data_IF_172928358278
#
_entry.id   IF_172928358278
#
_cell.length_a   1.000
_cell.length_b   1.000
_cell.length_c   1.000
_cell.angle_alpha   90.00
_cell.angle_beta   90.00
_cell.angle_gamma   90.00
#
_symmetry.space_group_name_H-M   'P 1'
#
loop_
_entity.id
_entity.type
_entity.pdbx_description
1 polymer ?
#
# COMPACT_ATOMS: atom_id res chain seq x y z
N UNK A 1 4.42 -21.64 -51.65
CA UNK A 1 4.12 -20.87 -53.06
C UNK A 1 4.55 -19.89 -53.33
N UNK A 2 5.15 -19.20 -54.39
CA UNK A 2 6.17 -18.59 -54.51
C UNK A 2 5.56 -16.91 -54.44
N UNK A 3 6.05 -16.28 -54.14
CA UNK A 3 5.65 -14.42 -54.01
C UNK A 3 5.01 -13.79 -55.19
N UNK A 4 5.31 -14.70 -56.33
CA UNK A 4 4.57 -14.41 -57.76
C UNK A 4 2.98 -14.95 -57.66
N UNK A 5 3.01 -16.46 -57.22
CA UNK A 5 1.68 -17.29 -57.04
C UNK A 5 0.85 -16.20 -56.54
N UNK A 6 1.06 -15.34 -55.37
CA UNK A 6 0.29 -14.72 -54.23
C UNK A 6 -0.35 -13.48 -55.08
N UNK A 7 0.48 -12.99 -55.68
CA UNK A 7 0.18 -11.55 -56.38
C UNK A 7 0.10 -11.87 -57.75
N UNK A 8 -0.36 -13.23 -58.54
CA UNK A 8 -1.05 -13.15 -59.52
C UNK A 8 -3.04 -12.94 -58.47
N UNK A 9 -2.95 -14.26 -57.49
CA UNK A 9 -4.33 -14.01 -57.11
C UNK A 9 -5.22 -13.22 -56.33
N UNK A 10 -4.23 -12.23 -56.25
CA UNK A 10 -4.85 -10.51 -55.45
C UNK A 10 -6.19 -10.21 -55.82
N UNK A 11 -6.34 -10.40 -58.01
CA UNK A 11 -7.72 -9.87 -58.51
C UNK A 11 -8.68 -10.65 -58.24
N UNK A 12 -8.31 -12.09 -57.84
CA UNK A 12 -9.40 -13.19 -57.69
C UNK A 12 -9.88 -12.95 -56.00
N UNK A 13 -8.74 -12.68 -55.00
CA UNK A 13 -9.37 -12.57 -53.68
C UNK A 13 -10.14 -11.08 -53.52
N UNK A 14 -9.76 -9.82 -54.42
CA UNK A 14 -10.80 -8.95 -54.13
C UNK A 14 -11.99 -8.86 -54.71
N UNK A 15 -12.43 -10.26 -55.69
CA UNK A 15 -13.84 -10.46 -56.10
C UNK A 15 -14.45 -11.74 -55.18
N UNK A 16 -14.05 -11.78 -54.66
CA UNK A 16 -14.49 -13.53 -53.34
C UNK A 16 -15.42 -12.55 -52.29
N UNK A 17 -16.15 -13.17 -51.67
CA UNK A 17 -16.52 -12.55 -50.35
C UNK A 17 -16.03 -13.35 -48.99
N UNK A 18 -16.07 -12.41 -48.15
CA UNK A 18 -15.63 -12.42 -47.00
C UNK A 18 -15.22 -13.94 -46.52
N UNK A 19 -15.90 -14.69 -46.56
CA UNK A 19 -16.41 -16.04 -46.10
C UNK A 19 -15.37 -16.61 -47.38
N UNK A 20 -15.57 -16.52 -48.34
CA UNK A 20 -14.76 -17.40 -49.38
C UNK A 20 -13.15 -16.99 -48.83
N UNK A 21 -12.28 -15.56 -48.61
CA UNK A 21 -11.47 -15.62 -48.05
C UNK A 21 -10.81 -16.10 -47.35
N UNK A 22 -12.33 -16.10 -46.28
CA UNK A 22 -11.51 -17.14 -44.67
C UNK A 22 -11.42 -18.32 -45.27
N UNK A 23 -12.03 -19.37 -45.76
CA UNK A 23 -11.70 -20.61 -45.97
C UNK A 23 -10.26 -20.74 -47.41
N UNK A 24 -10.38 -20.07 -47.99
CA UNK A 24 -9.26 -20.00 -48.67
C UNK A 24 -7.74 -19.71 -48.26
N UNK A 25 -8.08 -18.89 -46.64
CA UNK A 25 -6.88 -19.07 -46.04
C UNK A 25 -6.75 -19.71 -44.95
N UNK A 26 -7.49 -20.63 -44.64
CA UNK A 26 -7.35 -21.60 -44.04
C UNK A 26 -6.97 -23.05 -45.04
N UNK A 27 -7.40 -23.03 -46.59
CA UNK A 27 -6.75 -24.04 -47.12
C UNK A 27 -4.91 -24.10 -47.22
N UNK A 28 -4.78 -22.63 -47.55
CA UNK A 28 -3.80 -22.46 -47.72
C UNK A 28 -2.60 -22.36 -46.28
N UNK A 29 -3.18 -21.85 -45.59
CA UNK A 29 -2.57 -22.41 -44.27
C UNK A 29 -2.45 -24.01 -43.81
N UNK A 30 -2.85 -24.71 -44.27
CA UNK A 30 -3.35 -26.18 -44.29
C UNK A 30 -2.34 -26.59 -44.91
N UNK A 31 -2.34 -26.53 -46.16
CA UNK A 31 -1.49 -26.73 -47.18
C UNK A 31 0.01 -25.72 -46.78
N UNK A 32 0.12 -25.09 -46.24
CA UNK A 32 1.58 -24.55 -45.85
C UNK A 32 2.12 -25.68 -44.34
N UNK A 33 1.31 -25.37 -43.61
CA UNK A 33 1.82 -26.68 -42.59
C UNK A 33 1.47 -27.96 -43.18
N UNK A 34 1.17 -28.59 -44.20
CA UNK A 34 1.58 -29.98 -44.54
C UNK A 34 2.61 -29.72 -45.54
N UNK A 35 3.18 -29.09 -45.85
CA UNK A 35 4.86 -28.36 -47.08
C UNK A 35 5.27 -28.72 -45.57
N UNK A 36 5.25 -27.88 -44.76
CA UNK A 36 6.34 -27.64 -43.53
C UNK A 36 6.31 -29.40 -42.92
N UNK A 37 5.35 -30.13 -42.62
CA UNK A 37 5.84 -31.15 -41.96
C UNK A 37 7.09 -32.34 -43.07
N UNK A 38 5.95 -32.42 -44.31
CA UNK A 38 6.54 -33.11 -45.28
C UNK A 38 8.11 -32.67 -45.58
N UNK A 39 8.61 -31.53 -44.93
CA UNK A 39 9.78 -30.87 -45.13
C UNK A 39 10.55 -30.81 -43.89
N UNK A 40 10.14 -31.06 -42.47
CA UNK A 40 10.70 -31.68 -41.52
C UNK A 40 10.68 -32.96 -41.09
N UNK A 41 10.18 -33.68 -42.09
CA UNK A 41 10.03 -35.02 -41.87
C UNK A 41 11.33 -35.69 -43.14
N UNK A 42 11.26 -34.68 -43.97
CA UNK A 42 12.14 -35.05 -45.07
C UNK A 42 13.79 -34.33 -44.37
N UNK A 43 13.95 -33.82 -43.51
CA UNK A 43 15.16 -33.67 -42.68
C UNK A 43 16.26 -34.42 -41.85
N UNK A 44 16.98 -35.29 -42.19
CA UNK A 44 17.47 -35.62 -41.31
C UNK A 44 17.44 -35.48 -39.62
N UNK A 45 17.55 -36.45 -38.86
CA UNK A 45 17.60 -35.86 -37.42
C UNK A 45 18.74 -34.94 -37.00
N UNK A 46 18.20 -34.13 -36.38
CA UNK A 46 19.53 -33.37 -35.74
C UNK A 46 20.09 -33.98 -35.27
N UNK A 47 21.67 -33.00 -35.80
CA UNK A 47 22.19 -33.64 -34.72
C UNK A 47 23.08 -33.36 -33.49
N UNK A 48 23.57 -33.95 -32.74
CA UNK A 48 23.58 -33.78 -31.08
C UNK A 48 24.28 -32.46 -30.97
N UNK A 49 22.99 -31.94 -30.40
CA UNK A 49 23.87 -30.01 -30.24
C UNK A 49 24.33 -29.87 -29.18
N UNK A 50 25.87 -29.55 -29.00
CA UNK A 50 26.61 -29.16 -28.11
C UNK A 50 26.25 -27.86 -27.82
N UNK A 51 25.49 -28.00 -26.34
CA UNK A 51 25.13 -26.70 -25.47
C UNK A 51 25.80 -25.57 -25.90
N UNK A 52 26.14 -24.58 -26.47
CA UNK A 52 27.30 -23.52 -26.39
C UNK A 52 26.81 -22.43 -25.61
N UNK A 53 25.18 -22.17 -25.45
CA UNK A 53 24.62 -20.87 -25.26
C UNK A 53 24.46 -21.82 -23.43
N UNK A 54 24.73 -20.98 -22.36
CA UNK A 54 24.51 -21.59 -21.09
C UNK A 54 23.21 -20.12 -20.36
N UNK A 55 22.93 -20.35 -19.65
CA UNK A 55 22.35 -18.74 -18.83
C UNK A 55 23.08 -19.20 -17.45
N UNK A 56 22.73 -17.89 -16.79
CA UNK A 56 23.30 -17.67 -15.66
C UNK A 56 22.63 -18.67 -14.64
N UNK A 57 23.24 -19.08 -13.76
CA UNK A 57 22.76 -20.18 -12.63
C UNK A 57 21.52 -20.05 -11.76
N UNK A 58 21.70 -18.77 -11.41
CA UNK A 58 20.15 -18.07 -10.81
C UNK A 58 19.26 -18.18 -11.66
N UNK A 59 18.95 -17.87 -12.70
CA UNK A 59 17.66 -17.83 -13.72
C UNK A 59 17.87 -19.24 -14.39
N UNK A 60 18.66 -20.30 -14.50
CA UNK A 60 18.68 -21.67 -14.52
C UNK A 60 17.76 -22.33 -13.31
N UNK A 61 18.22 -22.13 -11.97
CA UNK A 61 18.11 -22.60 -11.04
C UNK A 61 16.47 -22.54 -11.10
N UNK A 62 16.07 -21.29 -10.95
CA UNK A 62 14.72 -20.58 -10.88
C UNK A 62 13.49 -20.82 -11.88
N UNK A 63 13.98 -21.27 -12.75
CA UNK A 63 13.20 -21.73 -14.20
C UNK A 63 13.08 -22.97 -13.90
N UNK A 64 13.97 -24.13 -13.30
CA UNK A 64 14.13 -25.58 -13.31
C UNK A 64 13.30 -25.50 -12.28
N UNK A 65 12.82 -24.99 -11.18
CA UNK A 65 12.27 -25.01 -9.89
C UNK A 65 10.85 -24.48 -9.70
N UNK A 66 10.51 -23.51 -10.63
CA UNK A 66 9.20 -23.22 -11.39
C UNK A 66 8.86 -24.13 -12.24
N UNK A 67 9.29 -25.06 -13.24
CA UNK A 67 9.25 -25.90 -13.72
C UNK A 67 8.71 -27.60 -13.13
N UNK A 68 8.89 -27.60 -12.10
CA UNK A 68 8.95 -28.71 -10.63
C UNK A 68 9.79 -29.69 -11.71
N UNK A 69 11.05 -29.96 -12.14
CA UNK A 69 11.70 -29.98 -12.65
C UNK A 69 12.87 -30.80 -11.67
N UNK A 70 12.66 -31.91 -11.08
CA UNK A 70 13.75 -32.29 -9.71
C UNK A 70 14.87 -32.46 -10.42
N UNK A 71 15.03 -33.53 -11.49
CA UNK A 71 16.71 -34.04 -12.38
C UNK A 71 17.23 -32.66 -12.90
N UNK A 72 16.63 -31.66 -13.09
CA UNK A 72 17.39 -30.26 -14.00
C UNK A 72 17.86 -29.59 -12.26
N UNK A 73 17.06 -29.79 -11.80
CA UNK A 73 17.55 -29.01 -10.19
C UNK A 73 18.51 -29.54 -9.44
N UNK A 74 18.04 -31.07 -9.80
CA UNK A 74 19.33 -31.85 -9.03
C UNK A 74 20.75 -31.73 -9.62
N UNK A 75 20.74 -31.72 -10.68
CA UNK A 75 21.75 -31.64 -11.47
C UNK A 75 22.31 -30.25 -11.40
N UNK A 76 22.00 -28.78 -11.34
CA UNK A 76 22.07 -27.82 -11.15
C UNK A 76 22.79 -27.94 -9.53
N UNK A 77 21.84 -27.86 -8.54
CA UNK A 77 23.08 -28.07 -7.34
C UNK A 77 23.94 -28.84 -7.00
N UNK A 78 23.84 -30.12 -8.38
CA UNK A 78 25.34 -30.80 -8.14
C UNK A 78 26.24 -30.07 -8.58
N UNK A 79 26.46 -29.32 -9.49
CA UNK A 79 27.02 -28.18 -10.27
C UNK A 79 27.54 -27.16 -9.40
N UNK A 80 27.06 -27.19 -8.23
CA UNK A 80 27.14 -25.96 -7.10
C UNK A 80 26.62 -24.92 -7.43
N UNK A 81 25.62 -24.39 -8.36
CA UNK A 81 24.55 -23.57 -7.96
C UNK A 81 24.45 -23.04 -6.78
N UNK A 82 24.74 -21.89 -6.37
CA UNK A 82 24.05 -21.37 -5.16
C UNK A 82 22.57 -21.54 -4.50
N UNK A 83 21.83 -22.31 -3.68
CA UNK A 83 20.12 -22.29 -3.92
C UNK A 83 20.03 -21.18 -2.95
N UNK A 84 20.73 -20.07 -2.67
CA UNK A 84 19.74 -18.99 -2.17
C UNK A 84 19.47 -17.72 -3.18
N UNK A 85 20.21 -17.86 -4.45
CA UNK A 85 19.97 -17.33 -5.67
C UNK A 85 18.38 -16.52 -5.59
N UNK A 86 17.93 -15.89 -5.83
CA UNK A 86 16.70 -14.81 -6.06
C UNK A 86 16.37 -14.02 -7.66
N UNK A 87 15.26 -14.03 -7.74
CA UNK A 87 15.32 -13.75 -8.68
C UNK A 87 14.56 -11.37 -8.35
N UNK A 88 14.48 -10.63 -9.39
CA UNK A 88 14.36 -9.36 -8.89
C UNK A 88 13.51 -9.13 -7.80
N UNK A 89 12.22 -9.78 -7.32
CA UNK A 89 11.12 -9.71 -6.28
C UNK A 89 12.27 -10.07 -4.91
N UNK A 90 13.13 -10.66 -4.72
CA UNK A 90 14.10 -11.64 -3.62
C UNK A 90 13.22 -12.70 -3.39
N UNK A 91 12.60 -13.35 -4.27
CA UNK A 91 12.28 -14.57 -4.33
C UNK A 91 13.10 -16.30 -4.90
N UNK A 92 13.60 -16.48 -3.97
CA UNK A 92 14.45 -17.89 -3.71
C UNK A 92 13.54 -18.97 -4.06
N UNK A 93 14.21 -19.81 -4.51
CA UNK A 93 13.72 -21.19 -5.10
C UNK A 93 12.97 -22.13 -3.69
N UNK A 94 12.90 -21.67 -2.52
CA UNK A 94 12.38 -22.65 -1.55
C UNK A 94 10.89 -21.89 -1.85
N UNK A 95 11.08 -20.18 -1.62
CA UNK A 95 9.59 -19.45 -1.89
C UNK A 95 8.83 -19.80 -3.15
N UNK A 96 9.30 -20.20 -4.15
CA UNK A 96 8.68 -20.58 -5.44
C UNK A 96 8.37 -22.24 -5.33
N UNK A 97 9.02 -23.63 -3.96
CA UNK A 97 8.06 -24.34 -3.85
C UNK A 97 7.31 -23.94 -2.72
N UNK A 98 7.20 -23.14 -2.13
CA UNK A 98 6.46 -23.08 -1.17
C UNK A 98 5.28 -22.04 -1.42
N UNK A 99 4.74 -21.72 -2.81
CA UNK A 99 4.32 -21.35 -3.75
C UNK A 99 3.28 -22.63 -4.42
N UNK A 100 4.34 -23.24 -4.92
CA UNK A 100 3.56 -24.42 -5.84
C UNK A 100 3.50 -25.81 -5.31
N UNK A 101 3.76 -25.61 -3.89
CA UNK A 101 3.71 -27.34 -3.37
C UNK A 101 4.54 -28.18 -3.76
N UNK A 102 5.60 -28.11 -3.90
CA UNK A 102 7.03 -28.51 -4.49
C UNK A 102 7.74 -29.35 -3.50
N UNK A 103 7.20 -30.20 -2.81
CA UNK A 103 7.89 -30.78 -1.46
C UNK A 103 9.09 -31.52 -1.62
N UNK A 104 9.03 -32.36 -3.17
CA UNK A 104 10.12 -33.11 -3.61
C UNK A 104 11.38 -31.96 -3.88
N UNK A 105 11.30 -30.95 -4.46
CA UNK A 105 12.66 -30.04 -4.57
C UNK A 105 12.88 -28.62 -3.68
N UNK A 106 11.74 -28.87 -2.62
CA UNK A 106 12.15 -28.17 -1.22
C UNK A 106 12.93 -29.02 -0.17
N UNK A 107 12.67 -29.96 -0.14
CA UNK A 107 13.80 -31.27 0.58
C UNK A 107 15.07 -30.80 0.23
N UNK A 108 14.77 -31.07 -1.20
CA UNK A 108 16.20 -31.37 -1.95
C UNK A 108 17.17 -29.67 -2.00
N UNK A 109 16.34 -28.64 -2.16
CA UNK A 109 16.89 -27.31 -1.36
C UNK A 109 17.39 -27.24 -0.25
N UNK A 110 16.66 -27.82 0.82
CA UNK A 110 16.94 -27.54 1.91
C UNK A 110 18.02 -28.51 2.49
N UNK A 111 18.49 -29.82 1.93
CA UNK A 111 19.44 -30.30 1.84
C UNK A 111 20.76 -29.77 1.59
N UNK A 112 20.70 -29.23 0.32
CA UNK A 112 21.52 -28.44 -0.21
C UNK A 112 22.35 -27.04 0.93
N UNK A 113 21.30 -27.04 1.93
CA UNK A 113 21.62 -25.70 2.38
C UNK A 113 20.95 -24.16 1.93
N UNK A 114 19.74 -24.33 1.59
CA UNK A 114 18.86 -23.51 1.32
C UNK A 114 18.38 -22.90 2.79
N UNK A 115 18.84 -21.61 2.89
CA UNK A 115 18.27 -20.59 3.69
C UNK A 115 16.53 -20.76 3.89
N UNK A 116 16.64 -21.11 4.62
CA UNK A 116 14.63 -21.44 5.33
C UNK A 116 13.99 -20.14 5.73
N UNK A 117 14.78 -19.16 6.02
CA UNK A 117 14.26 -18.05 6.36
C UNK A 117 14.99 -17.00 5.70
N UNK A 118 15.08 -17.26 4.20
CA UNK A 118 15.10 -16.36 2.95
C UNK A 118 14.26 -15.54 3.40
N UNK A 119 14.46 -13.79 2.98
CA UNK A 119 13.60 -12.55 2.68
C UNK A 119 13.46 -12.33 1.42
N UNK A 120 12.17 -12.22 0.94
CA UNK A 120 11.91 -11.33 -0.25
C UNK A 120 11.93 -9.64 0.42
N UNK A 121 11.52 -9.24 -1.36
CA UNK A 121 11.52 -7.83 -1.08
C UNK A 121 10.32 -6.93 -0.22
N UNK A 122 9.18 -7.88 0.18
CA UNK A 122 8.31 -7.44 1.24
C UNK A 122 8.49 -7.98 2.42
N UNK A 123 9.98 -8.38 3.11
CA UNK A 123 10.30 -9.11 4.16
C UNK A 123 9.51 -10.59 3.97
N UNK A 124 8.98 -11.01 3.47
CA UNK A 124 8.13 -12.66 3.23
C UNK A 124 9.19 -13.41 3.33
N UNK A 125 8.77 -14.65 4.34
CA UNK A 125 9.71 -15.98 4.21
C UNK A 125 8.91 -17.37 3.70
N UNK A 126 9.47 -18.49 2.98
CA UNK A 126 9.36 -19.14 2.57
C UNK A 126 7.91 -19.77 3.67
N UNK A 127 8.11 -19.89 5.15
CA UNK A 127 6.91 -19.88 5.60
C UNK A 127 5.33 -18.82 5.29
N UNK A 128 6.01 -17.79 5.42
CA UNK A 128 4.19 -16.91 4.66
C UNK A 128 3.70 -17.51 3.56
N UNK A 129 4.81 -17.90 2.40
CA UNK A 129 3.86 -17.89 1.48
C UNK A 129 3.72 -19.36 1.35
N UNK A 130 4.07 -20.41 2.06
CA UNK A 130 3.52 -21.26 2.40
C UNK A 130 2.44 -21.49 3.10
N UNK A 131 1.88 -20.52 4.15
CA UNK A 131 0.92 -20.48 5.16
C UNK A 131 -0.34 -19.94 4.38
N UNK A 132 0.22 -19.10 3.45
CA UNK A 132 -0.46 -17.74 2.51
C UNK A 132 -1.26 -19.22 1.71
N UNK A 133 -0.93 -19.75 0.97
CA UNK A 133 -1.00 -21.11 0.09
C UNK A 133 -1.96 -21.80 0.70
N UNK A 134 -1.95 -21.78 2.00
CA UNK A 134 -2.68 -23.08 2.82
C UNK A 134 -1.46 -24.69 2.25
N UNK A 135 -0.51 -24.30 2.22
CA UNK A 135 0.11 -25.95 2.33
C UNK A 135 0.87 -26.22 3.15
N UNK A 136 -0.01 -27.15 3.87
CA UNK A 136 0.19 -27.61 5.11
C UNK A 136 1.51 -28.49 5.34
N UNK A 137 1.77 -29.09 3.95
CA UNK A 137 2.61 -30.18 4.44
C UNK A 137 4.22 -29.59 4.30
N UNK A 138 4.26 -28.38 3.43
CA UNK A 138 5.33 -28.03 3.10
C UNK A 138 5.47 -27.08 4.18
N UNK A 139 4.46 -26.09 4.77
CA UNK A 139 4.25 -25.74 6.18
C UNK A 139 5.22 -26.59 7.15
N UNK A 140 5.04 -27.86 7.32
CA UNK A 140 5.67 -28.82 8.21
C UNK A 140 7.17 -28.92 8.18
N UNK A 141 7.60 -29.50 6.40
CA UNK A 141 8.94 -29.10 6.26
C UNK A 141 9.45 -28.45 6.44
N UNK A 142 9.44 -26.84 6.32
CA UNK A 142 10.08 -25.51 7.04
C UNK A 142 10.25 -25.72 8.40
N UNK A 143 8.93 -25.87 9.41
CA UNK A 143 9.13 -25.42 10.54
C UNK A 143 9.89 -26.60 11.04
N UNK A 144 10.31 -28.21 10.28
CA UNK A 144 11.33 -28.76 10.58
C UNK A 144 12.21 -28.51 10.57
N UNK A 145 12.31 -27.52 9.09
CA UNK A 145 13.61 -27.10 8.95
C UNK A 145 14.47 -25.84 9.81
N UNK A 146 13.47 -25.38 10.89
CA UNK A 146 13.85 -24.31 11.87
C UNK A 146 13.72 -23.12 11.06
N UNK A 147 12.23 -23.16 10.53
CA UNK A 147 11.61 -21.41 10.20
C UNK A 147 11.56 -21.23 11.45
N UNK A 148 11.75 -19.86 11.12
CA UNK A 148 11.53 -18.54 12.07
C UNK A 148 9.61 -18.27 12.07
N UNK A 149 9.25 -19.27 13.46
CA UNK A 149 7.52 -18.81 12.86
C UNK A 149 6.97 -17.12 13.75
N UNK A 150 8.51 -16.32 14.25
CA UNK A 150 7.95 -15.07 14.52
C UNK A 150 8.53 -14.21 13.32
N UNK A 151 8.66 -14.51 12.52
CA UNK A 151 9.37 -13.48 11.33
C UNK A 151 8.04 -12.88 11.01
N UNK A 152 8.63 -11.13 10.47
CA UNK A 152 7.43 -10.40 10.44
C UNK A 152 7.78 -10.05 9.01
N UNK A 153 6.89 -9.53 8.00
CA UNK A 153 7.05 -9.54 6.91
C UNK A 153 6.64 -7.72 7.19
N UNK A 154 6.85 -6.65 5.55
CA UNK A 154 6.73 -5.65 5.48
C UNK A 154 5.66 -4.84 6.32
N UNK A 155 4.31 -5.71 6.22
CA UNK A 155 3.05 -5.26 6.53
C UNK A 155 2.98 -5.61 8.20
N UNK A 156 3.75 -6.08 8.76
CA UNK A 156 3.80 -6.23 9.96
C UNK A 156 3.21 -7.73 10.94
N UNK A 157 3.07 -8.60 9.84
CA UNK A 157 2.30 -9.81 9.87
C UNK A 157 3.25 -10.98 10.13
N UNK A 158 2.96 -11.76 10.51
CA UNK A 158 3.50 -13.26 11.51
C UNK A 158 2.99 -14.52 10.08
N UNK A 159 3.75 -15.57 9.65
CA UNK A 159 2.72 -16.45 8.85
C UNK A 159 1.88 -16.87 9.26
N UNK A 160 1.52 -16.66 10.90
CA UNK A 160 -0.35 -17.37 10.99
C UNK A 160 -0.89 -15.83 10.99
N UNK A 161 -0.36 -15.17 10.88
CA UNK A 161 -1.59 -14.15 10.65
C UNK A 161 -2.34 -14.25 9.39
N UNK A 162 -1.29 -14.65 8.23
CA UNK A 162 -1.78 -14.45 6.90
C UNK A 162 -2.55 -15.33 6.82
N UNK A 163 -2.48 -16.34 7.62
CA UNK A 163 -3.39 -18.31 7.55
C UNK A 163 -4.42 -17.88 7.00
N UNK A 164 -5.27 -18.04 6.34
CA UNK A 164 -6.86 -18.55 6.03
C UNK A 164 -7.67 -19.30 6.36
N UNK A 165 -6.62 -20.80 6.37
CA UNK A 165 -6.99 -21.93 6.24
C UNK A 165 -6.78 -22.27 7.62
N UNK A 166 -8.06 -22.72 8.33
CA UNK A 166 -8.05 -23.54 9.93
C UNK A 166 -6.84 -24.19 9.99
N UNK A 167 -6.99 -25.61 9.27
CA UNK A 167 -6.34 -26.71 9.58
C UNK A 167 -4.18 -26.27 9.20
N UNK A 168 -4.24 -25.65 8.48
CA UNK A 168 -2.80 -25.02 8.04
C UNK A 168 -2.70 -24.09 9.70
N UNK A 169 -3.19 -22.93 10.26
CA UNK A 169 -3.40 -22.69 10.89
C UNK A 169 -2.97 -23.01 12.35
N UNK A 170 -3.69 -24.25 12.91
CA UNK A 170 -3.44 -25.16 13.77
C UNK A 170 -2.55 -25.43 13.71
N UNK A 171 -1.53 -26.03 12.65
CA UNK A 171 -0.47 -26.81 12.92
C UNK A 171 1.06 -25.44 13.08
N UNK A 172 0.43 -24.47 12.47
CA UNK A 172 1.71 -23.22 12.97
C UNK A 172 1.46 -22.88 14.50
N UNK A 173 -0.03 -22.61 15.17
CA UNK A 173 -0.33 -22.46 16.32
C UNK A 173 0.08 -23.21 16.98
N UNK A 174 0.16 -24.69 16.94
CA UNK A 174 0.44 -25.80 17.99
C UNK A 174 1.59 -26.08 18.01
N UNK A 175 2.59 -25.60 16.67
CA UNK A 175 3.74 -25.87 16.98
C UNK A 175 4.32 -24.42 17.77
N UNK A 176 3.92 -23.17 17.18
CA UNK A 176 4.25 -21.99 18.59
C UNK A 176 3.85 -22.44 20.12
N UNK A 177 2.75 -22.98 20.26
CA UNK A 177 2.37 -23.35 21.66
C UNK A 177 3.41 -24.59 21.93
N UNK A 178 3.97 -25.74 21.60
CA UNK A 178 4.47 -26.18 21.45
C UNK A 178 6.22 -25.94 22.03
N UNK A 179 6.68 -24.55 21.37
CA UNK A 179 7.49 -24.13 21.76
C UNK A 179 7.69 -22.87 22.46
N UNK A 180 6.66 -23.24 23.54
CA UNK A 180 6.28 -21.79 24.84
C UNK A 180 5.95 -20.88 23.81
N UNK A 181 6.11 -20.37 23.02
CA UNK A 181 5.54 -18.69 22.07
C UNK A 181 4.36 -17.95 23.08
N UNK A 182 4.23 -17.16 24.36
CA UNK A 182 3.12 -17.22 24.49
C UNK A 182 2.42 -15.57 23.80
N UNK A 183 1.71 -15.37 24.04
CA UNK A 183 0.95 -13.83 23.13
C UNK A 183 1.76 -12.78 23.95
N UNK A 184 1.98 -12.42 25.16
CA UNK A 184 3.20 -11.26 25.15
C UNK A 184 4.24 -11.32 24.81
N UNK A 185 4.61 -12.70 24.54
CA UNK A 185 6.17 -12.66 24.19
C UNK A 185 5.75 -12.47 22.21
N UNK A 186 5.07 -12.70 21.73
CA UNK A 186 4.43 -12.22 20.11
C UNK A 186 4.59 -10.94 20.10
N UNK A 187 3.78 -10.11 21.05
CA UNK A 187 3.66 -8.80 21.11
C UNK A 187 5.01 -7.93 21.56
N UNK A 188 5.82 -8.79 22.19
CA UNK A 188 7.80 -8.57 22.48
C UNK A 188 7.82 -8.21 20.97
N UNK A 189 7.52 -8.86 20.30
CA UNK A 189 8.91 -9.18 19.01
C UNK A 189 8.16 -8.20 18.04
N UNK A 190 6.80 -8.13 17.74
CA UNK A 190 6.20 -7.22 16.77
C UNK A 190 6.46 -5.68 17.96
N UNK A 191 7.41 -5.49 18.87
CA UNK A 191 7.00 -3.87 19.24
C UNK A 191 8.79 -4.43 19.22
N UNK A 192 9.56 -5.13 19.00
CA UNK A 192 10.68 -5.02 19.13
C UNK A 192 11.96 -4.14 18.13
N UNK A 193 10.91 -3.78 17.22
CA UNK A 193 11.80 -2.56 16.06
C UNK A 193 11.25 -1.37 16.16
N UNK A 194 10.43 -1.07 16.52
CA UNK A 194 9.89 0.14 17.53
C UNK A 194 11.06 0.55 18.71
N UNK A 195 11.10 -0.28 19.00
CA UNK A 195 12.05 -0.18 21.15
C UNK A 195 13.50 -0.16 20.47
N UNK A 196 13.99 -0.66 19.41
CA UNK A 196 15.09 -0.59 18.84
C UNK A 196 15.91 0.42 18.41
N UNK A 197 14.47 1.21 17.44
CA UNK A 197 14.77 2.61 16.76
C UNK A 197 14.79 3.65 17.74
N UNK A 198 13.83 3.57 19.44
CA UNK A 198 13.76 4.46 19.86
C UNK A 198 14.74 4.48 20.82
N UNK A 199 15.37 3.50 21.33
CA UNK A 199 16.81 3.80 21.57
C UNK A 199 17.90 4.06 21.51
N UNK A 200 18.09 3.59 19.77
CA UNK A 200 18.73 4.64 19.16
C UNK A 200 18.88 5.74 19.21
N UNK A 201 17.26 6.34 19.12
CA UNK A 201 17.37 7.85 18.77
C UNK A 201 17.64 8.11 19.99
N UNK A 202 17.64 7.65 21.24
CA UNK A 202 17.82 8.18 22.34
C UNK A 202 19.18 8.47 22.75
N UNK A 203 20.10 7.38 22.18
CA UNK A 203 21.61 7.36 21.92
C UNK A 203 22.08 8.15 21.27
N UNK A 204 21.56 8.26 19.96
CA UNK A 204 22.19 10.18 19.02
C UNK A 204 21.80 10.80 20.18
N UNK A 205 20.86 11.27 20.12
CA UNK A 205 20.56 12.44 21.11
C UNK A 205 21.07 12.87 22.29
N UNK A 206 21.23 12.18 23.02
CA UNK A 206 22.74 11.85 24.36
C UNK A 206 23.82 12.26 23.48
N UNK A 207 24.37 11.78 22.39
CA UNK A 207 25.73 11.78 21.97
C UNK A 207 25.57 13.34 21.32
N UNK A 208 24.59 14.31 20.96
CA UNK A 208 24.56 15.34 20.31
C UNK A 208 24.20 15.26 18.76
N UNK A 209 23.97 14.44 18.17
CA UNK A 209 23.95 13.99 17.22
C UNK A 209 22.12 14.48 16.62
N UNK A 210 22.48 15.12 15.29
CA UNK A 210 20.83 15.44 14.82
C UNK A 210 20.26 14.36 14.04
N UNK A 211 18.87 14.61 14.56
CA UNK A 211 17.80 13.84 14.63
C UNK A 211 17.19 13.51 13.16
N UNK A 212 17.24 14.71 12.74
CA UNK A 212 16.91 15.07 11.37
C UNK A 212 17.67 14.86 9.81
N UNK A 213 18.34 14.04 10.19
CA UNK A 213 19.07 13.39 9.01
C UNK A 213 18.03 12.83 8.29
N UNK A 214 18.53 13.26 6.73
CA UNK A 214 17.77 12.41 5.70
C UNK A 214 18.43 11.32 4.62
N UNK A 215 17.60 10.13 4.77
CA UNK A 215 18.01 9.18 3.70
C UNK A 215 18.40 9.74 2.38
N UNK A 216 18.82 8.58 0.95
CA UNK A 216 18.92 9.25 -0.13
C UNK A 216 17.66 9.42 -0.41
N UNK A 217 16.85 8.97 -0.30
CA UNK A 217 15.16 8.90 -0.78
C UNK A 217 14.94 10.63 -0.06
N UNK A 218 15.30 10.90 0.64
CA UNK A 218 14.43 12.28 1.15
C UNK A 218 14.31 12.02 2.47
N UNK A 219 13.80 10.91 2.86
CA UNK A 219 13.10 10.56 4.10
C UNK A 219 13.99 10.89 5.74
N UNK A 220 13.37 11.00 6.45
CA UNK A 220 13.91 11.08 7.78
C UNK A 220 13.41 10.01 8.78
N UNK A 221 14.08 10.23 10.15
CA UNK A 221 13.34 9.02 10.98
C UNK A 221 11.91 9.42 11.61
N UNK A 222 11.50 10.64 11.32
CA UNK A 222 9.73 10.54 11.75
C UNK A 222 9.52 10.83 10.70
N UNK A 223 9.64 9.96 9.16
CA UNK A 223 8.87 9.96 8.27
C UNK A 223 8.71 8.22 8.22
N UNK A 224 9.74 7.27 8.32
CA UNK A 224 9.62 5.99 9.12
C UNK A 224 9.08 6.04 10.07
N UNK A 225 9.09 6.59 11.05
CA UNK A 225 8.04 5.97 12.42
C UNK A 225 6.44 6.59 11.98
N UNK A 226 6.54 7.54 11.58
CA UNK A 226 4.95 7.80 10.56
C UNK A 226 4.29 7.22 10.22
N UNK A 227 5.38 6.06 8.73
CA UNK A 227 4.93 5.09 8.21
C UNK A 227 4.60 3.55 8.89
N UNK A 228 4.84 2.92 9.99
CA UNK A 228 5.34 2.03 10.79
C UNK A 228 4.52 2.07 11.98
N UNK A 229 3.78 3.29 11.98
CA UNK A 229 2.88 3.72 13.33
C UNK A 229 3.69 3.64 14.50
N UNK A 230 5.00 3.99 14.51
CA UNK A 230 6.34 4.01 15.98
C UNK A 230 5.63 5.26 16.55
N UNK A 231 4.61 5.19 17.52
CA UNK A 231 4.33 6.03 18.53
C UNK A 231 5.19 6.85 19.09
N UNK A 232 5.88 5.85 19.87
CA UNK A 232 6.86 6.48 20.79
C UNK A 232 8.17 7.10 20.47
N UNK A 233 8.61 6.43 19.67
CA UNK A 233 9.15 6.97 18.57
C UNK A 233 9.42 8.38 18.03
N UNK A 234 7.73 8.80 17.52
CA UNK A 234 7.19 9.78 17.00
C UNK A 234 7.51 10.55 17.82
N UNK A 235 6.87 10.53 19.11
CA UNK A 235 6.74 11.34 19.98
C UNK A 235 8.26 12.25 20.62
N UNK A 236 9.30 11.08 20.77
CA UNK A 236 10.61 11.01 20.92
C UNK A 236 11.45 12.11 20.27
N UNK A 237 10.90 12.05 18.88
CA UNK A 237 11.69 12.68 17.68
C UNK A 237 10.99 14.43 18.16
N UNK A 238 9.64 14.21 17.82
CA UNK A 238 8.82 15.83 18.25
C UNK A 238 9.45 16.82 19.28
N UNK A 239 9.64 16.19 20.50
CA UNK A 239 9.98 16.36 21.78
C UNK A 239 11.42 16.97 21.31
N UNK A 240 11.87 16.77 21.13
CA UNK A 240 13.26 16.73 20.70
C UNK A 240 13.57 17.95 19.74
N UNK A 241 12.20 18.71 19.11
CA UNK A 241 12.18 19.74 18.47
C UNK A 241 12.36 19.08 16.51
N UNK A 242 12.65 17.78 16.58
CA UNK A 242 11.77 17.45 14.74
C UNK A 242 10.78 18.18 14.22
N UNK A 243 11.25 19.19 12.80
CA UNK A 243 9.97 19.43 12.46
C UNK A 243 8.86 18.94 11.54
N UNK A 244 7.83 18.95 12.38
CA UNK A 244 6.79 17.97 11.49
C UNK A 244 6.28 18.25 10.22
N UNK A 245 7.22 19.39 9.91
CA UNK A 245 7.14 19.91 8.23
C UNK A 245 8.03 19.57 7.50
N UNK A 246 8.91 18.61 7.89
CA UNK A 246 9.87 18.55 6.78
C UNK A 246 8.99 17.55 5.70
N UNK A 247 10.07 17.53 4.68
CA UNK A 247 9.56 17.28 3.37
C UNK A 247 10.22 16.44 2.49
N UNK A 248 10.28 14.60 2.13
CA UNK A 248 10.94 13.91 1.57
C UNK A 248 10.92 14.95 -0.06
N UNK A 249 11.54 13.59 -0.76
CA UNK A 249 11.98 14.20 -2.27
C UNK A 249 10.58 13.91 -3.33
N UNK A 250 9.99 13.77 -2.72
CA UNK A 250 8.27 13.35 -3.37
C UNK A 250 7.49 14.43 -2.99
N UNK A 251 7.80 15.51 -1.53
CA UNK A 251 7.12 16.43 -0.89
C UNK A 251 6.29 15.79 0.05
N UNK A 252 6.38 14.87 0.15
CA UNK A 252 5.60 14.17 1.65
C UNK A 252 5.61 14.83 3.13
N UNK A 253 4.93 14.80 3.76
CA UNK A 253 5.25 14.86 5.10
C UNK A 253 4.90 14.11 6.01
N UNK A 254 5.78 13.75 7.26
CA UNK A 254 5.30 12.65 7.77
C UNK A 254 3.77 12.33 8.57
N UNK A 255 3.12 13.39 8.18
CA UNK A 255 1.66 13.08 8.17
C UNK A 255 1.16 12.42 6.64
N UNK A 256 1.56 12.67 5.63
CA UNK A 256 1.00 11.90 4.69
C UNK A 256 1.30 10.28 4.52
N UNK A 257 2.68 10.22 4.98
CA UNK A 257 2.95 8.69 5.75
C UNK A 257 2.14 8.01 6.89
N UNK A 258 1.46 8.54 7.53
CA UNK A 258 0.73 8.22 8.71
C UNK A 258 -0.80 8.38 8.39
N UNK A 259 -0.91 9.06 7.21
CA UNK A 259 -2.30 8.60 6.57
C UNK A 259 -2.42 7.74 5.60
N UNK A 260 -1.30 7.63 4.69
CA UNK A 260 -1.21 6.58 3.58
C UNK A 260 -1.02 5.60 4.31
N UNK A 261 -0.55 4.91 5.42
CA UNK A 261 -0.60 3.55 6.23
C UNK A 261 -1.65 3.36 7.45
N UNK A 262 -2.44 4.40 6.99
CA UNK A 262 -3.72 4.49 8.19
C UNK A 262 -3.21 4.56 9.60
N UNK A 263 -2.46 5.49 10.89
CA UNK A 263 -2.10 5.80 11.94
C UNK A 263 -2.74 6.40 12.12
N UNK A 264 -3.88 6.97 12.86
CA UNK A 264 -4.73 7.41 13.12
C UNK A 264 -4.09 8.66 14.48
N UNK A 265 -3.32 7.73 15.30
CA UNK A 265 -3.05 8.34 16.54
C UNK A 265 -1.91 8.95 16.23
N UNK A 266 -0.84 8.99 15.28
CA UNK A 266 0.32 9.62 14.58
C UNK A 266 -0.23 11.33 14.41
N UNK A 267 -1.43 10.71 13.08
CA UNK A 267 -2.19 12.07 12.74
C UNK A 267 -2.39 13.58 13.89
N UNK A 268 -3.10 12.59 15.05
CA UNK A 268 -3.41 13.46 15.71
C UNK A 268 -2.11 13.98 16.54
N UNK A 269 -0.76 13.24 16.58
CA UNK A 269 0.11 13.63 17.57
C UNK A 269 0.89 14.62 16.49
N UNK A 270 0.95 14.43 15.45
CA UNK A 270 2.01 15.34 14.03
C UNK A 270 0.70 16.99 14.33
N UNK A 271 0.09 16.42 13.87
CA UNK A 271 -1.05 17.89 14.12
C UNK A 271 -0.82 18.71 15.39
N UNK A 272 -1.03 18.31 16.49
CA UNK A 272 -0.66 18.82 18.38
C UNK A 272 0.69 19.27 18.15
N UNK A 273 1.81 18.88 17.41
CA UNK A 273 3.01 19.74 16.99
C UNK A 273 3.23 20.57 15.76
N UNK A 274 2.12 20.79 15.01
CA UNK A 274 2.46 21.76 14.22
C UNK A 274 1.95 21.04 12.68
N UNK A 275 1.72 20.07 12.54
CA UNK A 275 2.43 19.42 10.96
C UNK A 275 0.92 19.52 10.53
N UNK A 276 1.16 19.89 9.15
CA UNK A 276 0.30 20.37 7.91
C UNK A 276 -0.78 19.07 7.54
N UNK A 277 -1.75 19.30 7.80
CA UNK A 277 -3.21 17.91 7.21
C UNK A 277 -3.48 18.70 5.88
N UNK A 278 -3.32 19.85 5.47
CA UNK A 278 -3.63 20.41 4.23
C UNK A 278 -2.33 20.48 3.17
N UNK A 279 -1.35 19.64 3.63
CA UNK A 279 -0.29 19.66 3.08
C UNK A 279 -0.41 19.11 1.53
N UNK A 280 0.68 19.41 0.42
CA UNK A 280 0.33 18.76 -0.77
C UNK A 280 1.31 18.00 -1.42
N UNK A 281 1.71 16.81 -1.69
CA UNK A 281 2.43 15.97 -2.41
C UNK A 281 2.98 16.72 -3.65
N UNK A 282 3.89 16.24 -4.16
CA UNK A 282 4.47 16.56 -5.68
C UNK A 282 3.38 16.33 -6.36
N UNK A 283 2.73 15.34 -6.41
CA UNK A 283 1.19 15.38 -7.09
C UNK A 283 0.45 15.74 -7.26
N UNK A 284 0.10 16.48 -5.75
CA UNK A 284 -0.97 17.48 -5.38
C UNK A 284 -2.01 16.73 -4.18
N UNK A 285 -1.85 15.70 -3.95
CA UNK A 285 -2.73 14.70 -3.40
C UNK A 285 -2.16 15.00 -1.56
N UNK A 286 -3.70 15.51 -0.98
CA UNK A 286 -3.40 15.61 0.37
C UNK A 286 -3.52 14.57 1.11
N UNK A 287 -3.13 14.42 2.38
CA UNK A 287 -3.73 13.14 3.65
C UNK A 287 -4.62 12.08 3.20
N UNK A 288 -5.69 13.17 3.31
CA UNK A 288 -6.82 13.13 3.39
C UNK A 288 -7.15 12.20 1.81
N UNK A 289 -6.22 12.47 1.08
CA UNK A 289 -6.49 11.72 -1.00
C UNK A 289 -5.77 10.48 -0.68
N UNK A 290 -4.88 10.13 0.23
CA UNK A 290 -4.13 8.88 0.13
C UNK A 290 -4.70 8.14 1.10
N UNK A 291 -5.34 8.57 2.19
CA UNK A 291 -6.30 7.14 2.91
C UNK A 291 -7.24 6.65 2.28
N UNK A 292 -7.11 5.63 2.30
CA UNK A 292 -7.77 4.17 1.82
C UNK A 292 -8.77 4.21 3.19
N UNK A 293 -8.38 4.04 4.81
CA UNK A 293 -9.33 3.11 5.75
C UNK A 293 -9.97 4.30 6.20
N UNK A 294 -10.85 4.16 6.60
CA UNK A 294 -12.82 5.14 6.80
C UNK A 294 -12.12 5.59 8.30
N UNK A 295 -11.85 4.90 9.18
CA UNK A 295 -11.26 5.15 10.33
C UNK A 295 -10.11 6.22 10.54
N UNK A 296 -9.42 5.99 10.08
CA UNK A 296 -8.33 7.22 9.10
C UNK A 296 -8.58 8.41 8.85
N UNK A 297 -9.69 8.10 7.62
CA UNK A 297 -10.64 9.15 7.10
C UNK A 297 -11.94 9.86 8.09
N UNK A 298 -12.15 9.69 8.88
CA UNK A 298 -12.85 10.36 9.82
C UNK A 298 -11.88 10.94 11.02
N UNK A 299 -10.78 10.87 11.34
CA UNK A 299 -10.24 11.16 12.26
C UNK A 299 -9.61 12.72 11.69
N UNK A 300 -8.85 12.44 10.22
CA UNK A 300 -8.52 13.79 9.23
C UNK A 300 -9.38 14.72 9.47
N UNK A 301 -10.83 13.65 9.12
CA UNK A 301 -12.23 14.64 9.16
C UNK A 301 -12.21 15.92 9.87
N UNK A 302 -12.24 15.19 11.45
CA UNK A 302 -12.19 15.65 12.46
C UNK A 302 -11.62 16.69 12.81
N UNK A 303 -9.97 16.23 12.66
CA UNK A 303 -8.61 17.29 12.55
C UNK A 303 -9.32 18.35 12.04
N UNK A 304 -9.58 18.34 10.55
CA UNK A 304 -9.74 19.03 9.52
C UNK A 304 -10.99 20.51 10.13
N UNK A 305 -12.02 19.97 10.61
CA UNK A 305 -12.94 20.85 11.18
C UNK A 305 -12.86 21.32 12.17
N UNK A 306 -12.16 20.81 13.19
CA UNK A 306 -11.33 21.15 14.52
C UNK A 306 -10.55 22.41 14.31
N UNK A 307 -9.62 22.40 13.29
CA UNK A 307 -8.46 23.62 12.76
C UNK A 307 -9.56 24.53 11.97
N UNK A 308 -10.24 24.24 11.34
CA UNK A 308 -11.18 25.18 10.38
C UNK A 308 -11.62 26.38 11.93
N UNK A 309 -12.61 25.57 13.12
CA UNK A 309 -13.04 26.02 13.70
C UNK A 309 -12.32 27.07 14.54
N UNK A 310 -10.80 26.41 14.97
CA UNK A 310 -9.87 27.41 15.14
C UNK A 310 -9.28 28.77 14.84
N UNK A 311 -9.46 28.55 13.70
CA UNK A 311 -9.05 29.44 13.00
C UNK A 311 -10.42 30.54 12.79
N UNK A 312 -11.50 29.80 12.15
CA UNK A 312 -12.75 31.49 12.80
C UNK A 312 -12.70 31.90 13.58
N UNK A 313 -12.51 31.36 15.26
CA UNK A 313 -12.04 31.77 16.07
C UNK A 313 -11.36 32.89 16.59
N UNK A 314 -9.97 32.65 16.07
CA UNK A 314 -8.93 33.19 15.74
C UNK A 314 -9.45 34.47 14.96
N UNK A 315 -9.77 34.03 13.72
CA UNK A 315 -10.12 35.20 12.70
C UNK A 315 -11.11 36.46 13.27
N UNK A 316 -12.49 35.52 13.76
CA UNK A 316 -13.24 36.32 14.60
C UNK A 316 -12.94 37.39 16.02
N UNK A 317 -12.10 36.90 16.08
CA UNK A 317 -11.74 37.61 17.37
C UNK A 317 -11.21 39.26 16.77
N UNK A 318 -10.43 39.08 15.82
CA UNK A 318 -9.82 39.94 14.89
C UNK A 318 -10.81 40.95 14.60
N UNK A 319 -11.86 40.48 13.71
CA UNK A 319 -13.20 40.86 13.42
C UNK A 319 -13.62 41.76 14.30
N UNK A 320 -13.72 41.17 15.64
CA UNK A 320 -15.06 42.12 16.34
C UNK A 320 -14.22 43.24 17.30
N UNK A 321 -12.29 42.96 17.11
CA UNK A 321 -11.68 44.35 17.15
C UNK A 321 -11.95 45.09 16.49
N UNK A 322 -11.82 45.23 14.96
CA UNK A 322 -11.90 45.67 14.15
C UNK A 322 -13.13 46.75 13.94
N UNK A 323 -14.24 46.08 14.24
CA UNK A 323 -15.39 46.96 14.24
C UNK A 323 -15.57 47.69 15.83
N UNK A 324 -14.96 47.08 16.78
CA UNK A 324 -15.02 47.54 17.81
C UNK A 324 -14.04 49.45 17.70
N UNK A 325 -13.39 49.07 16.98
CA UNK A 325 -12.19 50.55 16.39
C UNK A 325 -12.93 51.44 15.50
N UNK A 326 -13.96 51.21 14.57
CA UNK A 326 -15.10 51.41 13.99
C UNK A 326 -16.03 52.80 14.78
N UNK A 327 -16.67 51.85 15.46
CA UNK A 327 -17.88 52.48 16.67
C UNK A 327 -17.10 53.39 17.69
N UNK A 328 -15.77 53.68 18.06
CA UNK A 328 -15.29 54.90 18.45
C UNK A 328 -15.12 56.23 17.65
N UNK A 329 -15.41 56.00 16.46
CA UNK A 329 -15.58 57.33 15.68
C UNK A 329 -17.01 57.43 15.03
N UNK A 330 -17.97 57.92 15.73
CA UNK A 330 -19.31 58.15 15.56
C UNK A 330 -19.04 59.39 16.66
N UNK A 331 -19.13 60.67 16.52
CA UNK A 331 -19.93 62.08 16.91
C UNK A 331 -21.02 61.94 17.49
N UNK A 332 -20.98 62.09 19.20
CA UNK A 332 -22.26 62.27 19.25
C UNK A 332 -22.96 63.46 19.00
N UNK A 333 -24.03 64.06 18.99
CA UNK A 333 -24.40 64.85 18.79
C UNK A 333 -24.99 66.25 20.00
N UNK A 334 -24.30 67.58 19.92
CA UNK A 334 -24.43 67.89 21.31
C UNK A 334 -26.51 68.30 21.47
N UNK A 335 -26.64 67.98 22.47
CA UNK A 335 -28.25 68.84 23.03
C UNK A 335 -27.75 69.44 24.30
N UNK A 336 -27.91 70.65 24.23
CA UNK A 336 -28.62 71.26 25.25
C UNK A 336 -28.33 71.50 26.29
N UNK A 337 -27.79 72.24 27.63
CA UNK A 337 -27.66 72.31 28.88
C UNK A 337 -29.06 72.62 29.28
N UNK A 338 -29.81 72.24 30.23
CA UNK A 338 -30.42 72.57 31.54
C UNK A 338 -29.88 72.67 32.55
N UNK A 339 -30.61 73.16 33.57
CA UNK A 339 -29.35 73.30 34.91
C UNK A 339 -30.95 72.73 35.57
N UNK A 340 -30.39 71.94 36.92
CA UNK A 340 -31.60 71.34 38.24
C UNK A 340 -30.49 70.25 38.51
N UNK A 341 -29.74 70.80 40.13
CA UNK A 341 -29.54 70.11 40.86
C UNK A 341 -29.98 68.42 41.51
N UNK A 342 -29.37 67.68 41.14
CA UNK A 342 -29.17 66.89 42.52
C UNK A 342 -28.09 66.00 42.59
N UNK A 343 -28.05 65.93 44.58
CA UNK A 343 -26.45 65.07 44.72
C UNK A 343 -26.75 63.77 45.11
N UNK A 344 -26.14 62.78 44.63
CA UNK A 344 -26.00 61.44 45.26
C UNK A 344 -25.51 60.05 43.47
N UNK A 345 -24.52 60.08 43.37
CA UNK A 345 -24.29 58.71 43.20
C UNK A 345 -22.48 58.47 43.29
N UNK A 346 -21.92 58.61 44.59
CA UNK A 346 -20.59 58.25 44.73
C UNK A 346 -20.13 56.63 43.72
N UNK A 347 -19.19 56.24 43.27
CA UNK A 347 -18.46 55.61 43.52
C UNK A 347 -17.53 54.45 42.10
N UNK A 348 -15.84 54.82 41.96
CA UNK A 348 -15.34 53.47 41.87
C UNK A 348 -15.03 53.65 40.44
N UNK A 349 -14.23 54.58 40.31
CA UNK A 349 -12.62 53.95 39.20
C UNK A 349 -11.97 52.92 39.25
N UNK A 350 -12.06 52.15 39.11
CA UNK A 350 -12.15 50.86 39.21
C UNK A 350 -10.59 50.85 37.98
N UNK A 351 -9.16 51.34 37.93
CA UNK A 351 -8.06 50.96 37.26
C UNK A 351 -7.82 49.57 36.94
N UNK A 352 -8.26 48.97 35.68
CA UNK A 352 -7.86 47.71 35.83
C UNK A 352 -6.38 47.69 35.06
N UNK A 353 -5.02 47.64 35.51
CA UNK A 353 -4.07 47.56 35.10
C UNK A 353 -3.73 46.25 34.16
N UNK A 354 -3.30 46.45 32.83
CA UNK A 354 -2.96 45.80 31.76
C UNK A 354 -1.58 44.62 32.62
N UNK A 355 -1.79 44.08 32.54
CA UNK A 355 -1.17 42.85 33.19
C UNK A 355 -0.86 42.33 31.84
N UNK A 356 0.65 42.70 31.25
CA UNK A 356 1.64 42.66 30.04
C UNK A 356 2.71 42.32 30.70
N UNK A 357 2.85 41.02 31.37
CA UNK A 357 4.48 40.67 31.14
C UNK A 357 4.96 40.68 29.82
N UNK A 358 6.16 41.75 29.85
CA UNK A 358 7.41 41.58 29.18
C UNK A 358 8.03 40.80 28.28
N UNK A 359 7.59 39.50 28.07
CA UNK A 359 7.65 38.22 27.76
C UNK A 359 6.62 38.41 26.07
N UNK A 360 5.92 39.14 26.23
CA UNK A 360 4.62 38.20 24.84
C UNK A 360 4.25 37.32 24.60
N UNK A 361 4.39 36.52 25.86
CA UNK A 361 4.34 35.14 25.42
C UNK A 361 2.62 35.10 26.53
N UNK A 362 1.24 34.33 25.60
CA UNK A 362 0.29 34.30 25.91
C UNK A 362 0.20 32.95 27.29
N UNK A 363 -0.68 33.19 28.08
CA UNK A 363 -0.92 32.23 29.50
C UNK A 363 -1.43 30.92 28.93
N UNK A 364 -1.61 30.62 27.88
CA UNK A 364 -1.79 29.01 27.16
C UNK A 364 -0.65 28.76 26.71
N UNK A 365 0.40 29.66 26.10
CA UNK A 365 1.56 29.41 26.23
C UNK A 365 2.61 29.08 27.01
N UNK A 366 2.51 29.89 27.73
CA UNK A 366 3.22 29.30 29.53
C UNK A 366 3.04 28.06 30.20
N UNK A 367 1.05 28.03 30.36
CA UNK A 367 1.14 26.90 30.12
C UNK A 367 1.40 25.45 29.88
N UNK A 368 1.52 25.23 28.68
CA UNK A 368 2.01 24.32 27.58
C UNK A 368 3.45 24.14 27.46
N UNK A 369 4.10 25.07 27.98
CA UNK A 369 5.55 25.04 28.42
C UNK A 369 5.71 24.43 29.98
N UNK A 370 4.81 24.92 30.99
CA UNK A 370 5.37 24.32 32.09
C UNK A 370 4.74 22.24 32.03
N UNK A 371 3.71 22.12 31.47
CA UNK A 371 3.19 20.92 31.06
C UNK A 371 4.15 20.25 30.44
N UNK A 372 5.30 20.55 29.19
CA UNK A 372 6.24 20.10 28.79
C UNK A 372 7.47 19.61 29.61
N UNK A 373 7.99 20.79 30.04
CA UNK A 373 9.06 20.68 31.40
C UNK A 373 8.44 19.75 32.79
N UNK A 374 7.26 19.80 33.10
CA UNK A 374 6.68 18.83 33.82
C UNK A 374 6.99 17.00 33.51
N UNK A 375 6.49 16.96 32.28
CA UNK A 375 6.48 15.51 31.83
C UNK A 375 7.72 15.42 31.48
N UNK A 376 9.14 15.90 31.48
CA UNK A 376 10.62 16.23 30.95
C UNK A 376 10.99 15.53 32.72
N UNK A 377 10.52 16.53 33.34
CA UNK A 377 11.05 16.03 35.24
C UNK A 377 10.39 15.12 35.81
N UNK A 378 8.74 14.25 35.36
CA UNK A 378 8.05 13.09 35.58
C UNK A 378 9.38 11.86 34.66
N UNK A 379 9.93 11.94 33.67
CA UNK A 379 10.40 11.10 33.28
C UNK A 379 11.66 10.84 33.48
N UNK A 380 12.47 11.95 34.60
CA UNK A 380 13.77 12.01 35.09
C UNK A 380 13.89 11.06 36.27
N UNK A 381 12.90 10.84 36.96
CA UNK A 381 12.51 10.12 38.25
C UNK A 381 11.60 9.20 38.61
N UNK A 382 11.38 8.39 37.56
CA UNK A 382 11.09 6.90 38.14
C UNK A 382 11.68 5.35 37.11
N UNK A 383 12.86 5.65 37.85
CA UNK A 383 13.23 4.30 38.07
C UNK A 383 12.98 3.75 39.37
N UNK A 384 13.18 2.24 39.56
CA UNK A 384 12.45 1.47 40.84
C UNK A 384 11.85 0.58 41.91
N UNK A 385 11.07 -0.12 41.23
CA UNK A 385 10.60 -1.10 42.08
C UNK A 385 9.19 -1.12 42.86
N UNK A 386 8.39 -1.62 42.40
CA UNK A 386 7.65 -2.78 42.90
C UNK A 386 6.52 -3.58 42.34
N UNK A 387 6.17 -5.22 43.11
CA UNK A 387 5.53 -6.05 42.65
C UNK A 387 3.93 -5.87 43.30
N UNK A 388 2.98 -6.55 42.43
CA UNK A 388 1.84 -7.62 42.60
C UNK A 388 0.45 -7.16 43.75
N UNK A 389 -0.36 -7.98 42.78
CA UNK A 389 -1.80 -8.35 42.90
C UNK A 389 -3.16 -7.59 43.23
N UNK A 390 -3.53 -7.81 42.21
CA UNK A 390 -5.13 -8.50 42.36
C UNK A 390 -6.41 -7.23 41.71
N UNK A 391 -7.91 -7.65 41.15
CA UNK A 391 -8.19 -8.94 40.27
C UNK A 391 -9.21 -8.48 39.73
N UNK A 392 -9.90 -9.57 39.04
CA UNK A 392 -11.32 -9.29 38.29
C UNK A 392 -11.99 -8.53 37.55
N UNK A 393 -12.40 -9.52 36.15
CA UNK A 393 -13.74 -9.68 36.07
C UNK A 393 -14.28 -8.53 34.93
N UNK A 394 -14.67 -9.28 34.09
CA UNK A 394 -15.48 -8.24 32.72
C UNK A 394 -15.42 -9.18 31.16
N UNK A 395 -16.05 -10.43 31.74
CA UNK A 395 -16.55 -11.28 30.52
C UNK A 395 -17.69 -10.41 29.03
N UNK A 396 -17.15 -9.99 28.31
CA UNK A 396 -18.09 -9.64 27.29
C UNK A 396 -18.01 -10.13 25.69
N UNK A 397 -18.41 -10.98 25.74
CA UNK A 397 -18.83 -11.50 24.25
C UNK A 397 -19.24 -10.30 23.17
N UNK A 398 -18.23 -10.49 22.28
CA UNK A 398 -19.33 -9.66 21.16
C UNK A 398 -18.87 -10.48 19.91
N UNK A 399 -20.40 -10.36 19.21
CA UNK A 399 -20.37 -11.09 17.92
C UNK A 399 -19.18 -10.56 17.26
N UNK A 400 -18.55 -11.25 16.31
CA UNK A 400 -18.34 -10.55 15.20
C UNK A 400 -19.06 -10.66 13.72
N UNK A 401 -19.54 -9.71 13.48
CA UNK A 401 -20.44 -9.40 12.07
C UNK A 401 -19.33 -8.93 11.34
N UNK A 402 -18.98 -10.38 10.16
CA UNK A 402 -18.37 -10.21 9.55
C UNK A 402 -18.89 -9.16 8.33
N UNK A 403 -18.40 -7.91 7.44
CA UNK A 403 -18.56 -7.56 6.11
C UNK A 403 -17.43 -8.33 5.29
N UNK A 404 -18.66 -9.83 4.60
CA UNK A 404 -18.22 -9.70 3.10
C UNK A 404 -16.83 -9.21 1.97
N UNK A 405 -16.29 -10.35 1.94
CA UNK A 405 -15.86 -11.28 1.01
C UNK A 405 -15.39 -10.24 -0.46
N UNK A 406 -14.57 -10.22 -0.74
CA UNK A 406 -14.00 -10.29 -2.09
C UNK A 406 -12.51 -10.97 -2.01
N UNK A 407 -13.06 -12.26 -2.73
CA UNK A 407 -12.35 -13.33 -3.29
C UNK A 407 -11.43 -12.68 -4.41
N UNK A 408 -10.79 -12.68 -4.44
CA UNK A 408 -8.89 -12.55 -5.09
C UNK A 408 -9.02 -13.30 -5.78
N UNK A 409 -9.86 -13.72 -7.44
CA UNK A 409 -8.94 -14.68 -8.35
C UNK A 409 -7.91 -13.98 -8.92
N UNK A 410 -6.67 -14.55 -8.97
CA UNK A 410 -5.48 -14.34 -9.73
C UNK A 410 -6.44 -13.89 -11.16
N UNK A 411 -6.20 -12.79 -11.45
CA UNK A 411 -6.31 -12.29 -12.57
C UNK A 411 -4.85 -11.87 -13.04
N UNK A 412 -4.51 -13.35 -14.19
CA UNK A 412 -3.59 -13.88 -14.56
C UNK A 412 -3.31 -12.56 -15.73
N UNK A 413 -2.51 -11.53 -15.48
CA UNK A 413 -2.79 -10.49 -16.46
C UNK A 413 -1.41 -11.12 -17.65
N UNK A 414 -2.32 -11.81 -18.40
CA UNK A 414 -1.64 -12.05 -20.02
C UNK A 414 -1.98 -10.76 -20.82
N UNK A 415 -0.70 -10.63 -20.92
CA UNK A 415 -0.36 -9.52 -22.12
C UNK A 415 -0.91 -10.70 -23.27
N UNK A 416 -2.31 -9.90 -23.71
CA UNK A 416 -2.60 -10.76 -25.18
C UNK A 416 -1.30 -10.97 -26.23
N UNK A 417 -0.99 -11.91 -26.12
CA UNK A 417 -0.38 -12.17 -27.25
C UNK A 417 -1.22 -12.13 -28.42
N UNK A 418 -0.52 -11.56 -29.72
CA UNK A 418 -1.41 -11.41 -30.37
C UNK A 418 -1.45 -12.62 -31.58
N UNK A 419 -3.14 -13.00 -31.34
CA UNK A 419 -3.96 -14.25 -31.74
C UNK A 419 -3.24 -14.66 -33.01
N UNK A 420 -3.29 -15.87 -32.63
CA UNK A 420 -1.88 -16.71 -33.73
C UNK A 420 -3.43 -16.33 -35.15
N UNK A 421 -3.00 -16.81 -36.14
CA UNK A 421 -3.82 -16.45 -37.19
C UNK A 421 -5.13 -17.38 -37.11
N UNK A 422 -4.87 -18.24 -37.01
CA UNK A 422 -5.58 -19.89 -36.65
C UNK A 422 -6.68 -19.97 -35.63
N UNK A 423 -6.54 -18.62 -34.27
CA UNK A 423 -7.54 -18.55 -33.17
C UNK A 423 -8.58 -17.38 -33.89
N UNK A 424 -7.69 -16.42 -34.54
CA UNK A 424 -8.38 -15.26 -35.45
C UNK A 424 -9.30 -16.18 -36.49
N UNK A 425 -9.41 -16.89 -37.54
CA UNK A 425 -10.11 -17.75 -38.11
C UNK A 425 -11.27 -18.40 -37.43
N UNK A 426 -11.29 -19.39 -35.95
CA UNK A 426 -12.08 -20.16 -34.76
C UNK A 426 -13.42 -18.75 -34.60
N UNK A 427 -13.18 -17.94 -34.04
CA UNK A 427 -13.30 -16.49 -33.75
C UNK A 427 -14.25 -16.50 -34.75
N UNK A 428 -14.10 -16.30 -36.18
CA UNK A 428 -14.91 -16.33 -37.06
C UNK A 428 -16.48 -16.59 -36.93
N UNK A 429 -16.07 -18.06 -36.56
CA UNK A 429 -16.95 -19.25 -36.68
C UNK A 429 -18.33 -18.66 -35.60
N UNK A 430 -17.90 -18.69 -34.70
CA UNK A 430 -18.61 -18.35 -33.58
C UNK A 430 -19.84 -17.49 -33.65
N UNK A 431 -19.42 -16.40 -34.61
CA UNK A 431 -20.53 -15.29 -34.69
C UNK A 431 -21.52 -15.43 -35.76
N UNK A 432 -21.40 -16.60 -36.76
CA UNK A 432 -22.16 -17.30 -37.65
C UNK A 432 -23.45 -18.11 -37.24
N UNK A 433 -23.65 -18.11 -36.48
CA UNK A 433 -24.48 -19.12 -35.95
C UNK A 433 -25.82 -19.44 -34.74
N UNK A 434 -26.51 -17.86 -35.22
CA UNK A 434 -28.22 -17.32 -34.85
C UNK A 434 -29.18 -17.04 -35.90
N UNK A 435 -29.83 -17.67 -36.34
CA UNK A 435 -31.32 -17.30 -37.11
C UNK A 435 -31.95 -19.52 -36.74
N UNK A 436 -33.13 -19.46 -36.58
CA UNK A 436 -34.20 -19.10 -36.65
C UNK A 436 -35.50 -19.78 -35.67
N UNK A 437 -36.42 -19.04 -35.30
CA UNK A 437 -37.78 -19.93 -35.27
C UNK A 437 -38.59 -18.73 -35.26
N UNK A 438 -39.76 -19.20 -36.19
CA UNK A 438 -41.03 -18.28 -37.42
C UNK A 438 -41.51 -18.44 -35.37
N UNK A 439 -42.99 -17.46 -35.96
CA UNK A 439 -43.69 -15.97 -36.84
C UNK A 439 -45.05 -15.84 -36.13
N UNK A 440 -45.40 -14.93 -36.46
CA UNK A 440 -46.81 -14.30 -36.40
C UNK A 440 -46.96 -12.77 -36.54
N UNK A 441 -47.40 -12.86 -37.64
CA UNK A 441 -47.84 -11.84 -38.84
C UNK A 441 -48.16 -10.41 -38.54
N UNK A 442 -48.26 -8.97 -39.31
CA UNK A 442 -48.52 -8.09 -39.05
C UNK A 442 -49.81 -7.02 -38.77
N UNK A 443 -49.60 -6.00 -38.34
CA UNK A 443 -50.83 -5.45 -38.17
C UNK A 443 -50.22 -3.63 -38.17
N UNK A 444 -50.78 -2.82 -39.33
CA UNK A 444 -50.45 -1.08 -39.23
C UNK A 444 -50.65 0.05 -38.28
N UNK A 445 -49.67 0.53 -38.02
CA UNK A 445 -50.13 1.64 -37.72
C UNK A 445 -48.93 2.70 -36.88
N UNK A 446 -48.43 3.88 -37.68
CA UNK A 446 -48.47 5.34 -36.45
C UNK A 446 -47.11 5.83 -36.80
N UNK A 447 -46.69 6.49 -37.55
CA UNK A 447 -45.33 7.33 -37.73
C UNK A 447 -45.41 8.38 -36.74
N UNK A 448 -44.48 9.05 -35.90
CA UNK A 448 -44.01 10.08 -35.05
C UNK A 448 -42.23 9.84 -35.50
N UNK A 449 -42.22 10.72 -36.36
CA UNK A 449 -40.23 11.41 -36.60
C UNK A 449 -40.07 12.50 -35.38
N UNK A 450 -39.09 11.93 -35.31
CA UNK A 450 -37.99 13.32 -34.82
C UNK A 450 -36.39 13.30 -35.54
N UNK A 451 -36.39 13.95 -36.25
CA UNK A 451 -34.61 14.59 -36.58
C UNK A 451 -34.06 15.35 -35.52
N UNK A 452 -32.61 14.13 -35.61
CA UNK A 452 -31.81 15.11 -35.16
C UNK A 452 -30.71 15.70 -36.39
N UNK A 453 -30.43 17.05 -36.38
CA UNK A 453 -29.44 17.79 -37.71
C UNK A 453 -28.28 17.54 -37.14
N UNK A 454 -27.45 17.64 -37.97
CA UNK A 454 -25.89 17.55 -37.96
C UNK A 454 -25.79 19.14 -37.89
N UNK A 455 -24.76 19.02 -36.29
CA UNK A 455 -23.94 20.43 -36.37
C UNK A 455 -22.88 19.54 -35.53
N UNK A 456 -21.37 20.12 -36.10
CA UNK A 456 -20.02 19.81 -35.94
C UNK A 456 -19.47 20.25 -34.69
N UNK A 457 -17.93 19.85 -34.25
CA UNK A 457 -17.17 20.38 -33.02
C UNK A 457 -17.25 21.00 -32.12
N UNK A 458 -16.83 20.28 -30.98
CA UNK A 458 -15.33 20.92 -30.40
C UNK A 458 -14.66 19.35 -29.52
N UNK A 459 -13.96 19.62 -29.20
CA UNK A 459 -12.96 18.81 -28.48
C UNK A 459 -13.61 18.46 -26.89
N UNK A 460 -13.55 17.15 -26.33
CA UNK A 460 -13.67 17.08 -25.16
C UNK A 460 -13.31 15.53 -24.92
N UNK A 461 -12.25 15.28 -24.23
CA UNK A 461 -12.05 14.13 -23.10
C UNK A 461 -12.89 13.09 -22.84
N UNK A 462 -11.98 11.87 -23.23
CA UNK A 462 -11.54 10.85 -21.92
C UNK A 462 -10.58 9.67 -22.20
N UNK A 463 -9.32 9.32 -21.73
CA UNK A 463 -8.56 8.60 -21.86
C UNK A 463 -8.29 8.15 -20.83
N UNK A 464 -8.89 6.84 -20.07
CA UNK A 464 -8.79 6.46 -18.88
C UNK A 464 -7.07 5.95 -18.36
N UNK A 465 -6.37 7.30 -18.44
CA UNK A 465 -4.85 6.57 -17.48
C UNK A 465 -5.05 6.09 -16.03
N UNK A 466 -4.61 4.86 -16.24
CA UNK A 466 -4.26 4.19 -15.08
C UNK A 466 -3.09 4.83 -14.31
N UNK A 467 -3.53 5.74 -13.13
CA UNK A 467 -2.05 5.51 -12.49
C UNK A 467 -1.79 5.57 -11.37
N UNK A 468 -0.21 4.88 -11.59
CA UNK A 468 0.37 4.18 -11.19
C UNK A 468 0.59 4.69 -9.78
N UNK A 469 0.39 4.44 -8.71
CA UNK A 469 0.66 5.32 -7.55
C UNK A 469 1.83 5.10 -7.24
N UNK A 470 2.67 6.04 -7.03
CA UNK A 470 4.06 6.01 -6.57
C UNK A 470 3.59 5.64 -5.00
N UNK A 471 4.09 4.45 -4.85
CA UNK A 471 4.57 3.88 -3.33
C UNK A 471 5.58 4.45 -2.50
N UNK A 472 5.30 4.74 -1.43
CA UNK A 472 6.32 5.43 -0.45
C UNK A 472 7.36 4.52 -0.57
N UNK A 473 8.69 4.84 -0.95
CA UNK A 473 10.08 4.54 -0.51
C UNK A 473 10.38 4.29 0.88
N UNK A 474 9.42 4.91 1.93
CA UNK A 474 9.45 4.82 3.00
C UNK A 474 9.23 3.50 4.15
N UNK A 475 8.93 2.58 3.27
CA UNK A 475 8.67 1.22 3.92
C UNK A 475 10.09 0.53 4.51
N UNK A 476 10.34 0.95 5.28
CA UNK A 476 11.62 0.18 5.66
C UNK A 476 12.60 0.68 6.71
N UNK A 477 12.24 0.21 7.99
CA UNK A 477 13.68 -0.02 9.14
C UNK A 477 13.62 -1.40 9.06
#
# INVERSE_FOLDING_TARGET
>A
MDHSELIAELPEIERMTAQERIALARDRRRLQLRKNDERERALPPPRPRRQRLHFAAEVELLEATCRADYAEVERLLNENANPNLHNDDGLTPLHQCAIDDNQQIMLLLLDRGANVNAQDTEQWTPLHAAACCAHINIVKILIQAGANLLAVNAEGNMPYDICDHEETLDVIESEMAARGITQSYIDEMRGAPEKAMLDDMKMLHQQGRELDVRAPDGSTYLHVASANGYYDVAAFLLTCSVSPLIRDNDFWQPVHAAACWAQPDLIELLCQYGGDIHAKTKNGETPMDLCEDLSTKQVITALVQTEARRRRLAFGVRDSRRQSKKRKKFESPQQGATTGDNPFSARGAIRRQSLRDRSGLTPARIEAQKEGADILRTWSKEDVSADVHASQAGSLQHQRESPSKRVLKSSQNKQAKPMSPDEWLRKLETNGTADDDLDTTPKRGGSTRRRQKKGDLSDSRNGDGRRQKSTCCCVIC
#
